data_IF_537007916911
#
_entry.id   IF_537007916911
#
_cell.length_a   1.000
_cell.length_b   1.000
_cell.length_c   1.000
_cell.angle_alpha   90.00
_cell.angle_beta   90.00
_cell.angle_gamma   90.00
#
_symmetry.space_group_name_H-M   'P 1'
#
loop_
_entity.id
_entity.type
_entity.pdbx_description
1 polymer ?
#
# COMPACT_ATOMS: atom_id res chain seq x y z
N UNK A 1 0.67 15.90 15.34
CA UNK A 1 2.01 15.68 15.10
C UNK A 1 1.62 14.22 16.22
N UNK A 2 1.54 12.71 15.93
CA UNK A 2 1.42 12.01 16.84
C UNK A 2 2.16 11.29 17.38
N UNK A 3 1.95 11.32 18.88
CA UNK A 3 3.39 10.35 19.30
C UNK A 3 3.65 8.92 19.85
N UNK A 4 3.91 8.33 19.05
CA UNK A 4 4.48 6.86 18.90
C UNK A 4 4.64 6.73 20.55
N UNK A 5 4.05 6.36 21.12
CA UNK A 5 4.27 5.68 22.79
C UNK A 5 4.34 4.04 22.61
N UNK A 6 5.50 3.61 23.66
CA UNK A 6 5.42 2.01 24.15
C UNK A 6 4.12 2.07 25.24
N UNK A 7 3.20 1.38 25.12
CA UNK A 7 1.94 1.35 26.05
C UNK A 7 2.33 1.50 27.05
N UNK A 8 2.01 2.51 28.12
CA UNK A 8 0.87 2.73 29.31
C UNK A 8 -0.75 1.77 29.55
N UNK A 9 -0.95 1.52 30.14
CA UNK A 9 -1.94 0.22 30.45
C UNK A 9 -3.29 1.23 29.73
N UNK A 10 -3.38 2.22 29.07
CA UNK A 10 -4.42 2.34 28.07
C UNK A 10 -4.77 2.68 27.07
N UNK A 11 -5.59 1.02 26.60
CA UNK A 11 -5.91 0.67 25.64
C UNK A 11 -6.63 1.30 25.01
N UNK A 12 -6.42 1.56 22.95
CA UNK A 12 -7.09 2.55 22.55
C UNK A 12 -8.42 1.55 21.59
N UNK A 13 -9.46 2.35 21.59
CA UNK A 13 -10.17 1.75 20.84
C UNK A 13 -10.52 0.80 19.71
N UNK A 14 -9.30 0.96 18.53
CA UNK A 14 -8.98 -0.02 17.62
C UNK A 14 -7.77 -0.93 17.67
N UNK A 15 -7.93 -1.59 17.71
CA UNK A 15 -6.60 -2.95 17.79
C UNK A 15 -6.31 -3.87 16.31
N UNK A 16 -5.04 -3.18 16.01
CA UNK A 16 -4.92 -3.65 14.88
C UNK A 16 -3.53 -4.96 14.86
N UNK A 17 -3.76 -5.84 14.77
CA UNK A 17 -2.79 -7.42 15.31
C UNK A 17 -2.39 -7.73 13.65
N UNK A 18 -1.61 -8.02 12.97
CA UNK A 18 -0.85 -8.26 12.25
C UNK A 18 0.45 -9.35 12.26
N UNK A 19 0.10 -10.25 10.98
CA UNK A 19 1.33 -11.43 10.95
C UNK A 19 2.30 -10.70 9.77
N UNK A 20 3.27 -11.37 9.11
CA UNK A 20 3.95 -10.49 8.05
C UNK A 20 3.46 -10.29 6.54
N UNK A 21 2.39 -10.58 6.32
CA UNK A 21 1.46 -10.61 5.50
C UNK A 21 -0.38 -10.02 5.50
N UNK A 22 -0.40 -10.53 6.68
CA UNK A 22 -1.66 -10.72 6.78
C UNK A 22 -2.67 -9.62 8.08
N UNK A 23 -4.05 -9.51 8.01
CA UNK A 23 -4.47 -8.95 9.74
C UNK A 23 -5.36 -9.82 10.42
N UNK A 24 -5.32 -9.59 11.26
CA UNK A 24 -6.49 -10.53 12.08
C UNK A 24 -7.64 -9.81 12.21
N UNK A 25 -8.68 -10.73 12.34
CA UNK A 25 -10.23 -10.10 12.54
C UNK A 25 -10.48 -11.05 13.22
N UNK A 26 -11.61 -10.48 14.08
CA UNK A 26 -12.89 -11.15 14.57
C UNK A 26 -13.01 -12.64 13.83
N UNK A 27 -13.30 -13.92 14.29
CA UNK A 27 -14.11 -14.89 13.58
C UNK A 27 -15.65 -14.70 13.37
N UNK A 28 -15.84 -15.07 11.92
CA UNK A 28 -17.46 -14.82 11.39
C UNK A 28 -17.51 -13.39 10.79
N UNK A 29 -16.78 -12.65 10.44
CA UNK A 29 -16.91 -11.34 10.11
C UNK A 29 -17.59 -11.77 8.51
N UNK A 30 -18.63 -10.98 8.12
CA UNK A 30 -19.47 -11.03 7.08
C UNK A 30 -19.06 -10.30 5.96
N UNK A 31 -18.34 -11.02 5.03
CA UNK A 31 -17.49 -10.05 4.06
C UNK A 31 -18.37 -9.57 3.29
N UNK A 32 -19.69 -10.11 2.67
CA UNK A 32 -20.62 -9.35 2.05
C UNK A 32 -20.64 -7.49 2.47
N UNK A 33 -20.61 -7.45 3.45
CA UNK A 33 -20.23 -6.08 4.10
C UNK A 33 -19.27 -5.40 4.05
N UNK A 34 -19.04 -4.08 4.09
CA UNK A 34 -18.23 -3.04 3.84
C UNK A 34 -17.60 -3.63 5.56
N UNK A 35 -15.95 -4.17 6.15
CA UNK A 35 -15.35 -4.21 7.02
C UNK A 35 -15.22 -2.83 7.82
N UNK A 36 -15.90 -2.69 8.86
CA UNK A 36 -15.50 -1.34 9.70
C UNK A 36 -14.81 -1.96 11.72
N UNK A 37 -15.12 -1.23 12.19
CA UNK A 37 -13.89 -1.23 13.17
C UNK A 37 -14.65 -2.55 14.25
N UNK A 38 -15.78 -2.93 14.22
CA UNK A 38 -16.31 -4.06 14.99
C UNK A 38 -16.04 -5.17 14.42
N UNK A 39 -15.26 -5.45 13.62
CA UNK A 39 -14.61 -6.73 13.18
C UNK A 39 -13.14 -6.57 13.40
N UNK A 40 -12.57 -5.81 13.88
CA UNK A 40 -11.60 -5.76 14.61
C UNK A 40 -11.25 -6.32 15.82
N UNK A 41 -9.85 -7.33 16.23
CA UNK A 41 -9.60 -8.10 17.82
C UNK A 41 -10.13 -6.94 18.77
N UNK A 42 -10.40 -7.68 20.32
CA UNK A 42 -10.74 -6.62 21.14
C UNK A 42 -9.48 -6.28 22.23
N UNK A 43 -9.92 -5.73 22.75
CA UNK A 43 -8.27 -5.49 23.59
C UNK A 43 -7.82 -6.74 25.05
N UNK A 44 -9.40 -7.47 24.58
CA UNK A 44 -8.78 -8.83 25.88
C UNK A 44 -7.65 -9.74 24.85
N UNK A 45 -8.15 -9.69 23.47
CA UNK A 45 -7.20 -10.69 22.72
C UNK A 45 -5.79 -10.18 22.45
N UNK A 46 -5.46 -8.76 22.35
CA UNK A 46 -4.32 -7.90 22.99
C UNK A 46 -3.86 -8.18 23.69
N UNK A 47 -4.70 -8.14 24.73
CA UNK A 47 -3.67 -8.76 25.82
C UNK A 47 -2.87 -9.76 26.39
N UNK A 48 -3.93 -10.70 25.77
CA UNK A 48 -3.38 -12.04 25.82
C UNK A 48 -2.24 -12.22 24.64
N UNK A 49 -2.19 -11.11 24.09
CA UNK A 49 -0.74 -11.31 22.71
C UNK A 49 0.32 -11.29 23.61
N UNK A 50 0.44 -9.79 24.44
CA UNK A 50 1.53 -8.97 24.90
C UNK A 50 1.69 -10.19 26.28
N UNK A 51 0.75 -10.28 26.94
CA UNK A 51 0.91 -11.52 27.95
C UNK A 51 1.24 -12.97 27.71
N UNK A 52 1.14 -13.42 27.02
CA UNK A 52 1.98 -14.48 26.35
C UNK A 52 3.10 -14.61 25.16
N UNK A 53 3.35 -13.36 25.26
CA UNK A 53 4.81 -13.27 24.52
C UNK A 53 4.34 -13.28 22.80
N UNK A 54 3.60 -13.59 22.99
CA UNK A 54 3.37 -13.93 20.84
C UNK A 54 3.55 -13.05 20.19
N UNK A 55 3.74 -11.98 20.78
CA UNK A 55 3.79 -10.48 19.96
C UNK A 55 5.49 -10.15 19.77
N UNK A 56 5.82 -9.93 18.77
CA UNK A 56 7.27 -9.56 18.48
C UNK A 56 7.64 -8.66 18.48
N UNK A 57 6.80 -7.27 18.22
CA UNK A 57 6.67 -6.23 18.91
C UNK A 57 5.22 -5.42 18.77
N UNK A 58 5.29 -4.47 19.21
CA UNK A 58 4.39 -3.56 19.35
C UNK A 58 3.81 -2.14 20.19
N UNK A 59 3.01 -1.15 19.88
CA UNK A 59 2.76 -0.18 20.09
C UNK A 59 1.22 0.28 20.24
N UNK A 60 0.92 1.83 20.76
CA UNK A 60 0.01 2.97 20.89
C UNK A 60 0.14 3.93 20.08
N UNK A 61 -0.90 4.41 19.23
CA UNK A 61 -0.54 5.83 18.51
C UNK A 61 -1.92 6.88 18.77
N UNK A 62 -1.83 7.42 19.60
CA UNK A 62 -2.93 8.53 20.41
C UNK A 62 -3.48 9.15 19.33
N UNK A 63 -2.81 9.35 18.17
CA UNK A 63 -3.69 10.62 16.95
C UNK A 63 -4.54 9.76 15.88
N UNK A 64 -4.16 8.35 15.99
CA UNK A 64 -5.03 7.56 15.54
C UNK A 64 -6.04 6.86 16.61
N UNK A 65 -6.16 6.89 17.22
CA UNK A 65 -6.43 6.10 19.04
C UNK A 65 -6.72 4.53 18.73
N UNK A 66 -5.01 3.74 18.29
CA UNK A 66 -5.13 2.30 18.01
C UNK A 66 -3.83 1.92 18.94
N UNK A 67 -4.02 0.86 18.85
CA UNK A 67 -2.98 -0.16 19.66
C UNK A 67 -2.27 -1.46 18.42
N UNK A 68 -1.36 -1.04 18.22
CA UNK A 68 -0.56 -1.98 16.96
C UNK A 68 -0.11 -3.17 17.35
N UNK A 69 -0.01 -4.51 16.77
CA UNK A 69 0.79 -5.40 16.95
C UNK A 69 1.17 -6.30 15.69
N UNK A 70 2.92 -6.27 16.13
CA UNK A 70 2.87 -8.05 15.31
C UNK A 70 2.96 -9.27 16.03
N UNK A 71 2.75 -10.16 15.41
CA UNK A 71 2.77 -11.72 15.90
C UNK A 71 3.91 -12.27 15.82
N UNK A 72 4.51 -13.02 16.53
CA UNK A 72 6.15 -13.85 16.19
C UNK A 72 5.34 -14.52 14.94
N UNK A 73 6.53 -15.15 14.04
CA UNK A 73 6.34 -16.13 13.26
C UNK A 73 5.94 -17.69 13.66
N UNK A 74 5.10 -18.01 12.71
CA UNK A 74 4.70 -19.65 13.15
C UNK A 74 3.70 -19.52 14.34
N UNK A 75 3.24 -18.30 15.52
CA UNK A 75 2.31 -17.81 16.01
C UNK A 75 1.27 -18.67 15.68
N UNK A 76 0.15 -19.32 16.78
CA UNK A 76 -0.71 -19.79 15.94
C UNK A 76 -1.89 -18.73 16.44
N UNK A 77 -2.90 -18.29 15.28
CA UNK A 77 -4.27 -17.36 15.10
C UNK A 77 -4.65 -17.38 16.66
N UNK A 78 -5.09 -16.39 17.35
CA UNK A 78 -5.48 -16.20 18.99
C UNK A 78 -6.71 -16.72 19.02
N UNK A 79 -7.50 -17.84 19.34
CA UNK A 79 -8.70 -18.41 19.59
C UNK A 79 -10.02 -17.16 19.45
N UNK A 80 -10.93 -17.20 18.80
CA UNK A 80 -11.80 -15.65 17.99
C UNK A 80 -11.79 -15.55 17.38
N UNK A 81 -10.24 -15.35 16.89
CA UNK A 81 -9.70 -14.57 15.36
C UNK A 81 -9.52 -15.58 14.02
N UNK A 82 -9.66 -15.26 13.24
CA UNK A 82 -9.13 -15.35 11.75
C UNK A 82 -8.07 -14.48 10.82
N UNK A 83 -7.34 -14.76 10.11
CA UNK A 83 -6.56 -14.31 9.68
C UNK A 83 -7.11 -13.67 7.61
N UNK A 84 -6.95 -12.67 7.35
CA UNK A 84 -7.15 -12.31 6.06
C UNK A 84 -5.72 -11.37 5.32
N UNK A 85 -5.49 -11.76 4.07
CA UNK A 85 -4.42 -10.45 3.40
C UNK A 85 -5.00 -9.44 3.45
N UNK A 86 -3.55 -8.37 4.03
CA UNK A 86 -3.74 -6.96 4.48
C UNK A 86 -4.13 -6.48 3.34
N UNK A 87 -3.92 -6.59 2.26
CA UNK A 87 -4.18 -6.19 0.97
C UNK A 87 -6.20 -6.41 0.39
N UNK A 88 -6.34 -8.02 1.13
CA UNK A 88 -7.93 -7.44 1.35
C UNK A 88 -8.28 -6.86 2.22
N UNK A 89 -8.17 -6.74 3.22
CA UNK A 89 -8.64 -5.96 4.15
C UNK A 89 -8.83 -4.49 3.74
N UNK A 90 -7.55 -4.15 3.22
CA UNK A 90 -7.57 -2.58 2.90
C UNK A 90 -9.28 -2.59 1.45
N UNK A 91 -9.55 -3.91 0.47
CA UNK A 91 -10.33 -3.51 -0.25
C UNK A 91 -12.08 -3.77 0.09
N UNK A 92 -11.59 -4.45 1.60
CA UNK A 92 -13.42 -4.78 2.20
C UNK A 92 -13.33 -3.76 3.11
N UNK A 93 -12.18 -2.36 3.28
CA UNK A 93 -12.72 -1.22 3.95
C UNK A 93 -13.50 -0.26 3.31
N UNK A 94 -13.64 -0.78 2.25
CA UNK A 94 -13.50 0.35 1.10
C UNK A 94 -15.30 0.34 0.79
N UNK A 95 -16.27 1.40 0.75
CA UNK A 95 -17.41 1.54 0.26
C UNK A 95 -17.17 1.50 -1.70
N UNK A 96 -18.53 1.49 -1.86
CA UNK A 96 -18.71 1.21 -3.41
C UNK A 96 -17.94 2.71 -3.95
N UNK A 97 -18.67 3.65 -3.49
CA UNK A 97 -18.41 5.08 -3.53
C UNK A 97 -16.85 5.22 -3.52
N UNK A 98 -16.28 4.78 -2.32
CA UNK A 98 -14.83 4.79 -2.10
C UNK A 98 -14.10 3.93 -3.04
N UNK A 99 -14.35 2.93 -3.88
CA UNK A 99 -13.86 1.73 -4.72
C UNK A 99 -14.20 2.76 -6.41
N UNK A 100 -14.84 3.31 -6.33
CA UNK A 100 -15.58 4.10 -7.40
C UNK A 100 -14.57 5.22 -7.40
N UNK A 101 -13.67 5.89 -6.49
CA UNK A 101 -13.14 7.00 -6.67
C UNK A 101 -11.88 7.03 -6.30
N UNK A 102 -11.42 5.64 -6.16
CA UNK A 102 -9.91 5.21 -5.78
C UNK A 102 -9.59 6.10 -4.32
N UNK A 103 -10.31 6.05 -3.39
CA UNK A 103 -10.12 6.75 -2.22
C UNK A 103 -10.14 5.84 -1.41
N UNK A 104 -9.03 5.66 -0.20
CA UNK A 104 -8.59 4.97 1.04
C UNK A 104 -9.56 5.01 2.49
N UNK A 105 -10.23 4.18 2.77
CA UNK A 105 -10.81 4.41 4.20
C UNK A 105 -10.05 4.82 5.08
N UNK A 106 -10.91 5.15 5.69
CA UNK A 106 -10.12 5.83 6.84
C UNK A 106 -9.46 4.51 7.94
N UNK A 107 -10.26 3.55 7.75
CA UNK A 107 -10.02 2.04 8.67
C UNK A 107 -8.66 2.07 8.06
N UNK A 108 -8.71 1.26 6.63
CA UNK A 108 -7.67 1.06 6.12
C UNK A 108 -6.74 1.91 6.13
N UNK A 109 -6.63 3.39 5.60
CA UNK A 109 -5.55 4.06 6.10
C UNK A 109 -5.00 3.88 7.89
N UNK A 110 -5.40 3.44 8.14
CA UNK A 110 -5.21 3.55 9.67
C UNK A 110 -4.60 2.08 9.56
N UNK A 111 -5.09 0.91 9.53
CA UNK A 111 -3.94 0.14 9.42
C UNK A 111 -2.80 -0.36 8.64
N UNK A 112 -2.92 0.07 7.32
CA UNK A 112 -1.76 0.69 6.56
C UNK A 112 -0.31 1.49 7.47
N UNK A 113 -1.29 2.63 8.13
CA UNK A 113 0.17 3.35 8.94
C UNK A 113 0.27 2.66 9.79
N UNK A 114 -0.54 1.52 10.64
CA UNK A 114 0.25 0.77 11.84
C UNK A 114 1.25 -0.42 11.58
N UNK A 115 0.70 -0.44 10.15
CA UNK A 115 2.13 -1.85 9.55
C UNK A 115 3.40 -1.25 9.32
N UNK A 116 2.41 0.13 8.84
CA UNK A 116 4.46 0.80 8.40
C UNK A 116 4.61 0.71 9.47
N UNK A 117 4.53 1.32 10.50
CA UNK A 117 5.05 1.87 11.38
C UNK A 117 5.93 0.05 12.25
N UNK A 118 5.03 -0.77 12.37
CA UNK A 118 5.96 -1.85 12.97
C UNK A 118 6.97 -2.35 12.02
N UNK A 119 6.78 -1.94 10.57
CA UNK A 119 7.62 -2.90 9.98
C UNK A 119 8.94 -1.76 9.51
N UNK A 120 8.97 -0.17 10.19
CA UNK A 120 10.15 0.39 10.55
C UNK A 120 10.92 0.18 11.71
N UNK A 121 10.21 -0.48 12.65
CA UNK A 121 10.57 -0.59 14.18
C UNK A 121 11.50 -2.11 13.70
N UNK A 122 10.95 -3.12 12.59
CA UNK A 122 11.31 -4.46 12.13
C UNK A 122 12.62 -3.83 11.83
N UNK A 123 12.71 -2.77 10.38
CA UNK A 123 13.47 -2.86 9.81
C UNK A 123 15.29 -2.24 10.28
N UNK A 124 14.64 -1.53 11.47
CA UNK A 124 15.51 -0.11 12.21
C UNK A 124 15.74 -0.38 13.47
N UNK A 125 16.40 -1.43 14.16
CA UNK A 125 16.29 -2.01 15.24
C UNK A 125 17.81 -1.65 15.56
N UNK A 126 18.84 -1.78 14.74
CA UNK A 126 19.84 -1.05 15.18
C UNK A 126 20.39 0.34 13.80
N UNK A 127 21.11 0.81 14.31
CA UNK A 127 21.45 1.91 13.51
C UNK A 127 22.69 1.86 12.59
N UNK A 128 22.25 2.09 11.08
CA UNK A 128 23.33 1.23 10.09
C UNK A 128 24.33 2.38 10.31
N UNK A 129 24.22 3.90 10.87
CA UNK A 129 25.80 4.60 10.90
C UNK A 129 26.64 4.08 12.30
N UNK A 130 25.82 3.55 13.19
CA UNK A 130 26.94 3.42 14.40
C UNK A 130 26.95 1.50 14.77
N UNK A 131 26.23 1.14 14.90
CA UNK A 131 25.77 -0.30 14.56
C UNK A 131 24.68 0.27 16.73
N UNK A 132 24.31 1.39 17.12
CA UNK A 132 23.64 1.29 18.53
C UNK A 132 22.06 1.09 18.66
N UNK A 133 21.57 0.58 19.20
CA UNK A 133 19.98 0.32 19.31
C UNK A 133 19.16 1.49 19.06
N UNK A 134 18.35 1.55 18.01
CA UNK A 134 17.02 2.31 17.95
C UNK A 134 16.19 2.38 18.50
N UNK A 135 15.68 3.47 19.35
CA UNK A 135 14.30 3.43 19.91
C UNK A 135 13.24 4.74 19.23
N UNK A 136 12.16 4.48 19.64
CA UNK A 136 11.30 5.51 19.10
C UNK A 136 11.26 7.26 19.58
N UNK A 137 10.84 7.63 18.33
CA UNK A 137 11.55 9.21 18.90
C UNK A 137 9.95 10.20 19.55
N UNK A 138 10.41 10.75 20.99
CA UNK A 138 8.89 11.25 21.30
C UNK A 138 8.26 12.33 20.64
N UNK A 139 9.01 12.86 19.33
CA UNK A 139 8.25 14.28 18.93
C UNK A 139 7.76 13.55 17.36
N UNK A 140 8.35 12.87 17.08
CA UNK A 140 8.69 12.50 15.60
C UNK A 140 8.07 11.16 15.39
N UNK A 141 7.31 11.14 14.14
CA UNK A 141 7.25 9.59 13.69
C UNK A 141 8.49 9.08 12.83
N UNK A 142 9.58 8.63 13.74
CA UNK A 142 10.37 8.11 13.78
C UNK A 142 11.52 7.24 14.42
N UNK A 143 12.30 6.29 14.06
CA UNK A 143 13.33 6.05 15.45
C UNK A 143 14.56 6.71 15.66
N UNK A 144 15.32 7.14 16.68
CA UNK A 144 16.42 7.57 16.90
C UNK A 144 17.50 6.86 17.11
N UNK A 145 18.75 7.07 17.05
CA UNK A 145 20.10 6.39 17.29
C UNK A 145 20.39 6.76 19.31
N UNK A 146 20.50 5.79 19.38
CA UNK A 146 21.04 5.96 21.50
C UNK A 146 22.26 6.59 21.18
N UNK A 147 23.14 6.22 20.46
CA UNK A 147 24.34 6.33 20.15
C UNK A 147 25.28 8.14 19.21
N UNK A 148 24.69 7.89 17.95
CA UNK A 148 24.77 9.01 17.27
C UNK A 148 23.64 10.16 17.17
N UNK A 149 22.21 9.84 17.49
CA UNK A 149 21.29 10.75 17.34
C UNK A 149 20.60 11.03 16.14
N UNK A 150 21.45 9.88 15.09
CA UNK A 150 20.36 10.04 14.21
C UNK A 150 19.13 9.60 13.91
N UNK A 151 18.02 10.63 13.31
CA UNK A 151 16.85 9.47 13.20
C UNK A 151 16.94 8.97 11.57
N UNK A 152 15.75 8.25 11.88
CA UNK A 152 15.12 7.04 10.53
C UNK A 152 13.63 7.00 10.72
N UNK A 153 12.98 7.97 9.10
CA UNK A 153 11.92 8.35 9.18
C UNK A 153 11.08 6.97 8.13
N UNK A 154 9.91 6.46 8.35
CA UNK A 154 9.23 5.52 7.29
C UNK A 154 9.77 6.28 6.01
N UNK A 155 10.03 4.89 5.25
CA UNK A 155 10.35 4.82 3.75
C UNK A 155 8.70 4.97 3.18
N UNK A 156 8.46 6.07 2.23
CA UNK A 156 7.78 5.72 1.13
C UNK A 156 8.05 5.48 0.10
N UNK A 157 8.00 4.20 -0.95
CA UNK A 157 8.64 4.49 -2.12
C UNK A 157 7.51 5.04 -3.42
N UNK A 158 7.49 6.00 -4.12
CA UNK A 158 6.76 7.22 -5.36
C UNK A 158 6.97 5.96 -6.12
N UNK A 159 5.85 5.81 -6.64
CA UNK A 159 5.77 4.98 -7.69
C UNK A 159 5.03 5.52 -9.13
N UNK A 160 4.93 5.96 -10.42
CA UNK A 160 3.78 6.52 -11.21
C UNK A 160 3.17 5.09 -11.52
N UNK A 161 2.02 5.67 -12.07
CA UNK A 161 0.92 4.65 -13.21
C UNK A 161 0.61 5.50 -14.23
N UNK A 162 0.37 5.22 -15.27
CA UNK A 162 0.01 6.20 -16.49
C UNK A 162 -0.77 5.37 -17.13
N UNK A 163 -2.25 6.06 -17.54
CA UNK A 163 -2.82 5.26 -19.08
C UNK A 163 -2.34 6.04 -20.16
N UNK A 164 -2.08 5.36 -20.98
CA UNK A 164 -1.37 6.20 -22.28
C UNK A 164 -2.65 5.91 -23.36
N UNK A 165 -3.27 7.00 -23.70
CA UNK A 165 -4.40 6.83 -24.91
C UNK A 165 -3.91 7.32 -26.42
N UNK A 166 -4.24 6.63 -27.56
CA UNK A 166 -4.13 6.60 -28.80
C UNK A 166 -5.70 7.07 -29.53
N UNK A 167 -6.48 8.18 -29.26
CA UNK A 167 -7.89 8.64 -30.09
C UNK A 167 -8.77 7.30 -29.17
N UNK A 168 -9.55 6.43 -29.44
CA UNK A 168 -10.30 5.55 -29.09
C UNK A 168 -9.45 4.37 -28.10
N UNK A 169 -8.36 4.33 -28.31
CA UNK A 169 -7.56 3.13 -27.88
C UNK A 169 -7.11 3.45 -26.33
N UNK A 170 -6.30 2.57 -25.59
CA UNK A 170 -5.52 2.54 -24.39
C UNK A 170 -4.38 1.60 -24.53
N UNK A 171 -3.65 1.55 -24.14
CA UNK A 171 -2.32 1.28 -24.22
C UNK A 171 -2.17 0.25 -22.76
N UNK A 172 -1.83 -1.22 -22.45
CA UNK A 172 -2.24 -1.98 -21.71
C UNK A 172 -1.17 -2.29 -21.58
N UNK A 173 -0.62 -3.43 -20.70
CA UNK A 173 0.42 -4.10 -20.36
C UNK A 173 -0.15 -5.31 -19.55
N UNK A 174 0.46 -6.31 -19.85
CA UNK A 174 0.58 -7.71 -18.59
C UNK A 174 2.17 -8.48 -18.27
N UNK A 175 2.13 -8.00 -17.08
CA UNK A 175 3.27 -8.21 -16.31
C UNK A 175 3.39 -9.75 -16.46
N UNK A 176 5.17 -10.01 -16.35
CA UNK A 176 5.22 -11.08 -16.17
C UNK A 176 5.62 -12.18 -15.11
N UNK A 177 5.50 -11.61 -13.97
CA UNK A 177 5.91 -11.91 -12.69
C UNK A 177 4.21 -11.92 -11.68
N UNK A 178 3.53 -11.53 -12.54
CA UNK A 178 2.01 -11.19 -11.59
C UNK A 178 1.38 -12.43 -11.97
N UNK A 179 0.93 -12.96 -10.53
CA UNK A 179 0.00 -14.00 -10.33
C UNK A 179 -1.47 -13.60 -10.97
N UNK A 180 -1.69 -12.64 -11.44
CA UNK A 180 -2.96 -12.46 -11.99
C UNK A 180 -2.93 -12.04 -13.55
N UNK A 181 -3.88 -12.86 -13.92
CA UNK A 181 -3.96 -13.12 -15.40
C UNK A 181 -4.99 -11.49 -16.02
N UNK A 182 -4.29 -10.27 -16.16
CA UNK A 182 -4.99 -9.15 -16.46
C UNK A 182 -4.21 -8.37 -17.17
N UNK A 183 -4.88 -7.71 -17.53
CA UNK A 183 -4.07 -6.34 -18.64
C UNK A 183 -4.02 -5.22 -17.42
N UNK A 184 -3.26 -4.40 -17.09
CA UNK A 184 -2.91 -3.21 -16.08
C UNK A 184 -2.43 -1.72 -16.92
N UNK A 185 -2.31 -0.72 -16.84
CA UNK A 185 -1.51 0.10 -16.49
C UNK A 185 -0.13 0.04 -16.49
N UNK A 186 0.59 0.81 -17.61
CA UNK A 186 2.31 1.03 -17.33
C UNK A 186 2.74 1.49 -16.05
N UNK A 187 3.53 0.82 -14.92
CA UNK A 187 3.66 1.51 -13.64
C UNK A 187 5.59 0.84 -13.73
N UNK A 188 5.96 2.02 -12.57
CA UNK A 188 7.43 1.76 -12.16
C UNK A 188 7.97 3.17 -11.12
N UNK A 189 9.40 2.34 -10.69
CA UNK A 189 9.23 3.03 -9.37
C UNK A 189 10.07 4.76 -9.79
N UNK A 190 9.81 5.37 -9.37
CA UNK A 190 11.00 6.82 -9.19
C UNK A 190 11.86 6.68 -9.28
N UNK A 191 13.52 7.24 -9.68
CA UNK A 191 14.54 7.08 -9.52
C UNK A 191 15.45 8.67 -8.94
N UNK A 192 16.16 7.98 -8.40
CA UNK A 192 16.88 9.48 -7.67
C UNK A 192 17.12 10.42 -8.68
N UNK A 193 16.73 11.57 -8.23
CA UNK A 193 17.25 12.74 -9.43
C UNK A 193 16.28 12.68 -10.22
N UNK A 194 15.34 12.08 -11.00
CA UNK A 194 14.11 12.17 -11.66
C UNK A 194 13.03 13.02 -11.50
N UNK A 195 12.46 13.53 -12.19
CA UNK A 195 10.91 14.16 -11.86
C UNK A 195 9.80 13.22 -12.66
N UNK A 196 9.02 13.50 -11.91
CA UNK A 196 7.57 12.40 -11.31
C UNK A 196 7.46 12.06 -13.08
N UNK A 197 7.26 13.27 -14.01
CA UNK A 197 7.04 13.21 -15.50
C UNK A 197 7.38 12.53 -16.46
N UNK A 198 9.10 12.85 -15.87
CA UNK A 198 10.52 12.10 -16.67
C UNK A 198 10.43 10.32 -15.99
N UNK A 199 10.03 9.97 -15.29
CA UNK A 199 9.70 8.81 -14.88
C UNK A 199 8.62 7.76 -15.72
N UNK A 200 7.06 8.89 -15.53
CA UNK A 200 6.20 8.74 -16.77
C UNK A 200 6.96 8.23 -18.32
N UNK A 201 7.81 8.97 -18.81
CA UNK A 201 8.10 8.99 -19.87
C UNK A 201 9.15 7.58 -20.35
N UNK A 202 9.64 7.64 -19.27
CA UNK A 202 10.74 6.76 -19.29
C UNK A 202 10.00 5.34 -18.58
N UNK A 203 9.31 5.23 -17.76
CA UNK A 203 8.74 3.52 -18.06
C UNK A 203 7.64 3.24 -19.12
N UNK A 204 7.38 4.38 -19.89
CA UNK A 204 6.49 3.85 -21.13
C UNK A 204 7.17 3.14 -22.24
N UNK A 205 8.57 4.66 -22.67
CA UNK A 205 9.26 3.77 -23.29
C UNK A 205 10.71 2.96 -23.31
N UNK A 206 10.91 2.11 -21.88
CA UNK A 206 11.25 1.70 -21.96
C UNK A 206 10.47 0.30 -21.43
N UNK A 207 9.35 0.05 -21.01
CA UNK A 207 8.69 -1.32 -21.23
C UNK A 207 8.29 -1.74 -22.67
N UNK A 208 7.85 -0.21 -23.26
CA UNK A 208 6.55 -0.75 -24.13
C UNK A 208 7.25 0.36 -25.41
N UNK A 209 8.85 0.84 -25.46
CA UNK A 209 9.00 1.28 -27.02
C UNK A 209 8.18 2.80 -27.23
N UNK A 210 7.58 2.97 -26.21
CA UNK A 210 6.32 4.22 -27.37
C UNK A 210 6.77 5.27 -26.50
N UNK A 211 6.56 6.66 -27.12
CA UNK A 211 6.88 8.13 -26.63
C UNK A 211 5.52 8.52 -26.32
N UNK A 212 5.33 9.21 -25.74
CA UNK A 212 4.11 9.81 -24.66
C UNK A 212 4.31 10.98 -25.05
N UNK A 213 3.27 12.02 -24.88
CA UNK A 213 3.26 13.24 -24.58
C UNK A 213 1.73 13.97 -23.98
N UNK A 214 1.55 15.16 -22.97
CA UNK A 214 0.22 15.46 -22.81
C UNK A 214 0.46 14.85 -21.31
N UNK A 215 1.39 14.69 -20.71
CA UNK A 215 1.45 13.96 -19.37
C UNK A 215 0.39 14.71 -18.59
N UNK A 216 -0.10 13.87 -17.86
CA UNK A 216 -1.62 14.87 -16.30
C UNK A 216 -1.46 14.20 -14.94
N UNK A 217 -1.23 14.94 -14.08
CA UNK A 217 -1.66 14.45 -12.84
C UNK A 217 -2.87 14.19 -12.63
N UNK A 218 -3.55 12.90 -12.38
CA UNK A 218 -4.43 12.86 -11.80
C UNK A 218 -5.08 12.85 -10.29
N UNK A 219 -4.20 11.57 -10.00
CA UNK A 219 -4.57 11.84 -8.56
C UNK A 219 -3.22 11.11 -7.76
N UNK A 220 -3.46 10.56 -6.15
CA UNK A 220 -2.43 9.30 -5.90
C UNK A 220 -3.34 8.23 -5.00
N UNK A 221 -3.19 7.40 -4.71
CA UNK A 221 -3.57 6.06 -3.74
C UNK A 221 -2.21 5.25 -2.94
N UNK A 222 -2.17 5.53 -1.79
CA UNK A 222 -1.69 4.75 -0.86
C UNK A 222 -1.30 2.93 -1.17
N UNK A 223 -0.01 2.15 -1.25
CA UNK A 223 -0.04 1.16 -1.53
C UNK A 223 0.51 0.61 -0.66
N UNK A 224 0.81 0.14 0.40
CA UNK A 224 1.42 -0.08 1.61
C UNK A 224 1.36 -1.68 1.24
N UNK A 225 2.09 -2.82 0.25
CA UNK A 225 2.53 -3.50 -0.14
C UNK A 225 3.66 -3.70 -0.90
N UNK A 226 4.88 -3.19 -0.08
CA UNK A 226 5.07 -3.06 1.49
C UNK A 226 4.86 -1.20 1.76
N UNK A 227 5.50 -0.48 0.55
CA UNK A 227 5.84 0.95 1.27
C UNK A 227 5.40 1.85 -0.15
N UNK A 228 4.57 1.46 -1.07
CA UNK A 228 4.62 2.26 -2.19
C UNK A 228 3.28 3.50 -1.94
N UNK A 229 3.67 4.67 -2.47
CA UNK A 229 2.56 5.84 -2.93
C UNK A 229 2.17 5.75 -4.45
N UNK A 230 1.71 5.21 -5.27
CA UNK A 230 1.25 5.22 -6.61
C UNK A 230 0.64 6.64 -6.90
N UNK A 231 1.28 6.83 -8.19
CA UNK A 231 1.03 8.55 -8.46
C UNK A 231 0.55 8.14 -9.58
N UNK A 232 -0.98 8.32 -10.00
CA UNK A 232 -1.60 8.43 -10.95
C UNK A 232 -1.89 9.25 -12.20
N UNK A 233 -1.01 9.61 -13.73
CA UNK A 233 -1.17 9.84 -15.20
C UNK A 233 -2.14 9.42 -15.76
N UNK A 234 -2.38 10.53 -16.62
CA UNK A 234 -2.90 10.25 -17.83
C UNK A 234 -1.67 10.20 -19.12
N UNK A 235 -1.30 10.00 -20.20
CA UNK A 235 -0.88 10.20 -21.31
C UNK A 235 -1.04 10.26 -22.74
N UNK A 236 -1.26 11.14 -23.62
CA UNK A 236 -1.50 10.52 -24.95
C UNK A 236 0.10 10.08 -25.57
N UNK A 237 -0.09 8.78 -26.65
CA UNK A 237 0.31 8.56 -27.87
C UNK A 237 1.28 9.87 -28.46
N UNK A 238 2.27 9.44 -28.64
CA UNK A 238 2.88 10.30 -29.65
C UNK A 238 3.90 9.89 -30.33
N UNK A 239 4.58 8.73 -30.76
CA UNK A 239 5.35 7.74 -31.44
C UNK A 239 5.75 6.49 -30.99
N UNK A 240 6.39 6.22 -32.31
CA UNK A 240 6.67 4.48 -31.47
C UNK A 240 5.60 3.70 -32.23
N UNK A 241 6.24 2.06 -31.91
CA UNK A 241 6.12 1.31 -32.05
C UNK A 241 5.74 0.38 -30.99
N UNK A 242 5.12 -0.72 -30.30
CA UNK A 242 5.06 -1.66 -29.30
C UNK A 242 6.47 -2.57 -29.49
N UNK A 243 7.18 -2.26 -28.45
CA UNK A 243 8.40 -3.71 -28.16
C UNK A 243 8.45 -3.86 -27.01
N UNK A 244 7.94 -4.81 -26.35
CA UNK A 244 7.74 -4.89 -24.72
C UNK A 244 9.19 -5.54 -24.16
N UNK A 245 9.55 -4.91 -23.24
CA UNK A 245 11.18 -5.33 -22.70
C UNK A 245 10.59 -6.39 -21.68
N UNK A 246 10.74 -8.13 -22.24
CA UNK A 246 10.57 -9.28 -21.86
C UNK A 246 10.58 -9.74 -20.74
N UNK A 247 11.90 -9.21 -20.01
CA UNK A 247 12.27 -9.32 -18.67
C UNK A 247 11.19 -8.94 -17.42
N UNK A 248 10.33 -7.79 -17.51
CA UNK A 248 9.26 -7.52 -17.03
C UNK A 248 7.46 -7.99 -17.75
N UNK A 249 7.56 -7.70 -18.94
CA UNK A 249 6.28 -7.83 -19.34
C UNK A 249 5.98 -9.01 -20.39
N UNK A 250 5.36 -9.42 -20.36
CA UNK A 250 4.47 -10.64 -21.04
C UNK A 250 3.82 -10.19 -22.39
N UNK A 251 3.32 -9.31 -22.23
CA UNK A 251 2.31 -8.60 -23.30
C UNK A 251 2.41 -7.49 -23.23
N UNK A 252 2.02 -6.35 -24.26
CA UNK A 252 1.60 -5.07 -24.22
C UNK A 252 0.56 -5.12 -25.36
N UNK A 253 -0.73 -4.48 -25.73
CA UNK A 253 -1.76 -3.98 -26.71
C UNK A 253 -2.18 -2.76 -26.62
N UNK A 254 -2.89 -2.23 -27.54
CA UNK A 254 -3.98 -1.12 -27.45
C UNK A 254 -5.15 -2.06 -27.45
N UNK A 255 -6.07 -1.58 -26.83
CA UNK A 255 -7.53 -1.96 -26.64
C UNK A 255 -8.50 -0.91 -27.08
N UNK A 256 -9.69 -1.42 -27.52
CA UNK A 256 -10.44 0.05 -27.87
C UNK A 256 -11.30 0.02 -25.95
N UNK A 257 -11.73 1.34 -25.77
CA UNK A 257 -11.84 1.68 -24.18
C UNK A 257 -13.48 0.87 -24.05
N UNK A 258 -14.26 0.49 -25.30
CA UNK A 258 -15.20 0.23 -25.21
C UNK A 258 -15.53 -1.67 -25.01
N UNK A 259 -14.01 -1.93 -25.52
CA UNK A 259 -14.01 -3.85 -25.73
C UNK A 259 -12.82 -4.17 -24.85
N UNK A 260 -12.99 -3.90 -23.67
CA UNK A 260 -11.44 -4.06 -22.47
C UNK A 260 -11.26 -5.49 -22.58
N UNK A 261 -10.05 -5.69 -22.02
CA UNK A 261 -9.67 -6.94 -21.75
C UNK A 261 -10.09 -7.26 -20.11
N UNK A 262 -9.71 -8.62 -19.51
CA UNK A 262 -10.04 -8.57 -17.80
C UNK A 262 -8.97 -7.21 -17.44
N UNK A 263 -9.65 -6.44 -16.44
CA UNK A 263 -8.61 -5.34 -15.70
C UNK A 263 -8.51 -5.53 -14.24
N UNK A 264 -7.72 -4.97 -13.52
CA UNK A 264 -7.57 -5.13 -12.58
C UNK A 264 -9.24 -4.53 -11.45
N UNK A 265 -9.68 -4.95 -10.23
CA UNK A 265 -10.41 -5.21 -9.26
C UNK A 265 -10.49 -3.54 -9.50
N UNK A 266 -12.43 -3.20 -9.21
CA UNK A 266 -12.87 -1.93 -8.84
C UNK A 266 -12.10 -1.42 -7.74
N UNK A 267 -11.54 -0.36 -7.15
CA UNK A 267 -11.11 0.05 -5.99
C UNK A 267 -9.61 0.50 -6.21
N UNK A 268 -8.94 -0.25 -7.78
CA UNK A 268 -7.65 0.03 -7.12
C UNK A 268 -7.00 1.37 -8.27
N UNK A 269 -6.29 2.00 -8.39
CA UNK A 269 -5.88 3.23 -9.41
C UNK A 269 -5.95 2.73 -10.44
N UNK A 270 -5.47 1.82 -11.17
CA UNK A 270 -5.21 1.23 -12.74
C UNK A 270 -6.82 1.16 -12.82
N UNK A 271 -8.10 0.30 -12.18
CA UNK A 271 -9.13 0.30 -12.96
C UNK A 271 -9.57 1.59 -12.84
N UNK A 272 -9.10 2.60 -12.14
CA UNK A 272 -9.97 3.57 -12.01
C UNK A 272 -9.82 4.95 -13.15
N UNK A 273 -8.07 4.44 -13.40
CA UNK A 273 -7.60 5.29 -14.51
C UNK A 273 -8.33 4.77 -16.06
N UNK A 274 -8.70 3.23 -16.22
CA UNK A 274 -8.77 2.53 -17.40
C UNK A 274 -10.19 3.20 -17.64
N UNK A 275 -11.32 3.03 -16.48
CA UNK A 275 -12.60 2.93 -16.70
C UNK A 275 -13.05 4.79 -16.69
N UNK A 276 -11.49 5.68 -16.30
CA UNK A 276 -11.94 6.77 -16.42
C UNK A 276 -13.30 7.41 -15.23
N UNK A 277 -12.86 6.62 -13.90
CA UNK A 277 -13.79 6.80 -12.41
C UNK A 277 -12.65 7.38 -11.57
N UNK A 278 -11.70 7.95 -12.25
CA UNK A 278 -10.27 8.97 -11.12
C UNK A 278 -11.19 10.15 -10.96
N UNK A 279 -12.12 10.10 -9.88
CA UNK A 279 -12.65 11.53 -9.37
C UNK A 279 -11.43 11.97 -8.83
N UNK A 280 -11.23 13.27 -9.21
CA UNK A 280 -10.54 14.36 -8.50
C UNK A 280 -10.88 14.70 -6.71
N UNK A 281 -10.18 14.54 -5.82
CA UNK A 281 -11.07 14.31 -4.73
C UNK A 281 -10.92 16.13 -4.42
#
# INVERSE_FOLDING_TARGET
MSIISTPTADFYSRHFIFTEKDILLKSGVDFSKVIDESALPDEQTVSRCIKNQVASDWFSESGGNYTAIMLENDCPVPSGCMTIPLRQFFWDTLTQDEKSCGKTSVLGGLAARAYGFLKLREKYRFCPTCGKTLKDDYRLTARRCTGCGKLFFPQIEPAVIVLVSKGNQVLLVKNKNGASNFYSCIAGFVEHGEPIEKTVEREVAEETGISVKNIKYIGSQPWPYPDQLMLAFTADYESGSIKIQEEELQDAAWFDKDSLPIIPNPGSVAYNLITGKFTKG
#
